data_IF_833840936568
#
_entry.id   IF_833840936568
#
_cell.length_a   1.000
_cell.length_b   1.000
_cell.length_c   1.000
_cell.angle_alpha   90.00
_cell.angle_beta   90.00
_cell.angle_gamma   90.00
#
_symmetry.space_group_name_H-M   'P 1'
#
loop_
_entity.id
_entity.type
_entity.pdbx_description
1 polymer ?
#
# COMPACT_ATOMS: atom_id res chain seq x y z
N UNK A 1 22.18 12.18 -2.14
CA UNK A 1 21.65 11.15 -1.04
C UNK A 1 21.09 10.12 -1.73
N UNK A 2 19.33 11.02 -2.02
CA UNK A 2 18.93 9.68 -3.11
C UNK A 2 18.73 9.27 -3.90
N UNK A 3 19.70 9.64 -4.91
CA UNK A 3 19.94 9.47 -6.07
C UNK A 3 21.00 7.35 -6.18
N UNK A 4 21.05 7.16 -5.00
CA UNK A 4 21.85 6.07 -4.78
C UNK A 4 21.15 4.57 -4.24
N UNK A 5 19.84 5.03 -4.40
CA UNK A 5 18.94 3.55 -4.39
C UNK A 5 17.74 3.25 -4.32
N UNK A 6 17.11 2.40 -5.53
CA UNK A 6 16.16 2.44 -6.22
C UNK A 6 15.24 1.37 -4.93
N UNK A 7 13.82 1.80 -4.66
CA UNK A 7 13.12 1.10 -4.10
C UNK A 7 11.50 0.92 -5.06
N UNK A 8 12.22 -0.41 -5.50
CA UNK A 8 10.94 -1.42 -5.80
C UNK A 8 9.92 -2.54 -5.32
N UNK A 9 8.79 -2.79 -5.63
CA UNK A 9 8.12 -3.59 -5.05
C UNK A 9 8.33 -4.94 -6.14
N UNK A 10 7.67 -6.07 -5.10
CA UNK A 10 7.87 -7.18 -6.26
C UNK A 10 6.36 -8.05 -5.70
N UNK A 11 5.47 -8.90 -6.44
CA UNK A 11 4.10 -9.59 -6.34
C UNK A 11 5.00 -10.39 -6.85
N UNK A 12 5.00 -12.13 -6.09
CA UNK A 12 5.07 -13.40 -6.96
C UNK A 12 4.19 -14.31 -6.93
N UNK A 13 3.54 -13.93 -8.03
CA UNK A 13 2.89 -14.37 -9.15
C UNK A 13 3.55 -15.09 -10.12
N UNK A 14 2.99 -15.72 -11.04
CA UNK A 14 3.32 -16.31 -12.15
C UNK A 14 4.53 -15.97 -12.76
N UNK A 15 4.47 -14.39 -12.96
CA UNK A 15 5.28 -13.45 -14.13
C UNK A 15 6.23 -12.61 -13.28
N UNK A 16 6.36 -12.43 -11.89
CA UNK A 16 6.79 -11.78 -10.95
C UNK A 16 7.04 -10.54 -11.54
N UNK A 17 6.01 -9.65 -11.28
CA UNK A 17 5.39 -8.48 -11.39
C UNK A 17 6.04 -7.40 -10.99
N UNK A 18 6.80 -6.67 -11.30
CA UNK A 18 7.13 -5.45 -10.38
C UNK A 18 6.69 -4.42 -10.34
N UNK A 19 6.73 -3.22 -9.38
CA UNK A 19 6.38 -1.77 -9.36
C UNK A 19 6.58 -0.68 -8.45
N UNK A 20 7.29 -0.24 -9.45
CA UNK A 20 7.71 1.34 -8.82
C UNK A 20 7.42 2.29 -8.00
N UNK A 21 7.96 2.68 -7.12
CA UNK A 21 7.44 3.53 -6.14
C UNK A 21 7.26 4.69 -6.79
N UNK A 22 5.78 4.67 -7.05
CA UNK A 22 4.94 6.02 -7.58
C UNK A 22 5.04 7.32 -6.50
N UNK A 23 5.53 8.41 -7.40
CA UNK A 23 5.62 9.85 -6.62
C UNK A 23 6.28 9.46 -4.98
N UNK A 24 7.21 8.77 -5.21
CA UNK A 24 8.53 9.01 -3.91
C UNK A 24 8.43 10.14 -3.21
N UNK A 25 8.35 9.77 -2.21
CA UNK A 25 8.29 10.58 -0.90
C UNK A 25 9.55 10.50 -0.12
N UNK A 26 10.82 11.74 0.27
CA UNK A 26 11.68 11.18 0.88
C UNK A 26 11.86 12.08 1.63
N UNK A 27 11.90 11.16 3.11
CA UNK A 27 12.26 12.52 4.28
C UNK A 27 13.55 11.76 5.11
N UNK A 28 14.53 12.58 5.15
CA UNK A 28 15.63 12.21 6.39
C UNK A 28 14.92 12.75 7.43
N UNK A 29 14.86 11.49 8.27
CA UNK A 29 14.57 12.02 10.07
C UNK A 29 15.56 12.30 10.57
N UNK A 30 17.20 11.90 10.31
CA UNK A 30 18.35 12.01 10.64
C UNK A 30 19.20 11.47 10.10
N UNK A 31 20.70 11.31 10.53
CA UNK A 31 21.93 10.86 9.69
C UNK A 31 21.60 9.23 9.62
N UNK A 32 20.59 8.49 10.04
CA UNK A 32 20.67 7.10 9.67
C UNK A 32 19.60 6.37 9.78
N UNK A 33 18.23 7.43 9.34
CA UNK A 33 16.79 6.65 9.86
C UNK A 33 16.52 7.77 8.31
N UNK A 34 15.87 6.92 7.52
CA UNK A 34 14.91 7.94 6.37
C UNK A 34 13.61 6.88 6.38
N UNK A 35 12.91 8.20 5.96
CA UNK A 35 11.25 8.22 5.84
C UNK A 35 10.76 7.77 4.32
N UNK A 36 10.63 6.89 3.61
CA UNK A 36 10.09 6.72 2.15
C UNK A 36 8.48 6.63 2.41
N UNK A 37 7.83 7.21 1.61
CA UNK A 37 6.48 7.13 0.96
C UNK A 37 6.27 6.93 -0.03
N UNK A 38 5.61 5.87 -0.69
CA UNK A 38 4.93 5.58 -2.01
C UNK A 38 3.44 5.83 -2.10
N UNK A 39 2.79 6.27 -3.28
CA UNK A 39 1.63 5.77 -3.44
C UNK A 39 1.82 4.82 -4.48
N UNK A 40 0.62 3.99 -4.17
CA UNK A 40 0.86 2.80 -4.77
C UNK A 40 -1.12 1.76 -4.18
N UNK A 41 -1.21 1.17 -5.37
CA UNK A 41 -2.47 0.72 -5.27
C UNK A 41 -2.45 -1.04 -5.35
N UNK A 42 -1.27 -1.39 -5.42
CA UNK A 42 -1.12 -2.68 -5.62
C UNK A 42 -0.74 -3.42 -4.80
N UNK A 43 -1.02 -5.02 -4.51
CA UNK A 43 -0.64 -5.85 -3.41
C UNK A 43 0.54 -6.40 -4.05
N UNK A 44 1.65 -6.68 -3.14
CA UNK A 44 2.96 -6.85 -3.31
C UNK A 44 3.58 -7.95 -1.88
N UNK A 45 4.86 -8.59 -1.96
CA UNK A 45 4.91 -9.91 -1.37
C UNK A 45 6.02 -9.47 -0.81
N UNK A 46 7.19 -8.50 -1.70
CA UNK A 46 8.30 -8.10 -1.16
C UNK A 46 8.44 -6.67 -1.75
N UNK A 47 9.52 -6.00 -0.93
CA UNK A 47 10.26 -4.89 -1.03
C UNK A 47 11.76 -5.21 -1.07
N UNK A 48 12.27 -4.56 -2.20
CA UNK A 48 13.44 -4.49 -3.05
C UNK A 48 13.97 -3.02 -2.83
N UNK A 49 15.21 -3.05 -1.96
CA UNK A 49 15.38 -1.73 -1.91
C UNK A 49 17.51 -1.91 -1.98
N UNK A 50 17.58 -1.33 -3.70
CA UNK A 50 18.47 -1.46 -4.15
C UNK A 50 19.44 -0.65 -4.21
N UNK A 51 21.13 -0.31 -3.95
CA UNK A 51 22.15 0.40 -4.72
C UNK A 51 23.24 0.80 -4.17
N UNK A 52 24.68 1.57 -4.69
CA UNK A 52 25.56 1.25 -3.94
C UNK A 52 25.69 2.30 -2.80
N UNK A 53 24.62 2.68 -2.30
CA UNK A 53 24.41 3.16 -1.13
C UNK A 53 24.19 2.26 0.15
N UNK A 54 23.35 1.04 -0.26
CA UNK A 54 22.67 0.35 0.65
C UNK A 54 23.86 -0.79 1.06
N UNK A 55 24.69 0.00 1.82
CA UNK A 55 25.63 -1.40 2.65
C UNK A 55 25.50 -2.72 3.58
N UNK A 56 24.10 -1.73 4.50
CA UNK A 56 23.45 -2.57 5.74
C UNK A 56 22.09 -2.10 5.83
N UNK A 57 21.42 -2.87 6.33
CA UNK A 57 19.76 -2.21 6.55
C UNK A 57 20.10 -2.93 8.60
N UNK A 58 19.74 -1.92 8.85
CA UNK A 58 19.54 -1.93 10.57
C UNK A 58 18.51 -2.79 11.11
N UNK A 59 17.24 -1.90 10.15
CA UNK A 59 15.66 -2.34 10.48
C UNK A 59 14.60 -1.50 9.72
N UNK A 60 14.02 -2.51 8.66
CA UNK A 60 12.89 -1.81 8.28
C UNK A 60 11.58 -1.97 9.15
N UNK A 61 10.99 -0.79 8.91
CA UNK A 61 9.26 -0.82 9.53
C UNK A 61 8.40 -0.59 8.14
N UNK A 62 7.44 -1.37 7.93
CA UNK A 62 6.69 -1.37 7.01
C UNK A 62 5.11 -1.52 7.12
N UNK A 63 4.71 0.01 7.17
CA UNK A 63 3.31 0.00 7.73
C UNK A 63 2.10 0.57 6.67
N UNK A 64 1.72 -0.35 6.59
CA UNK A 64 0.25 -0.49 4.84
C UNK A 64 -0.44 0.91 5.56
N UNK A 65 -0.49 1.49 6.13
CA UNK A 65 -1.67 2.84 6.34
C UNK A 65 -2.36 2.34 7.64
N UNK A 66 -3.24 3.14 7.94
CA UNK A 66 -4.33 2.86 8.90
C UNK A 66 -5.63 2.30 8.26
N UNK A 67 -6.71 1.36 7.88
CA UNK A 67 -7.89 1.67 7.25
C UNK A 67 -8.98 2.08 8.11
N UNK A 68 -8.79 4.15 8.17
CA UNK A 68 -9.50 4.01 9.60
C UNK A 68 -11.16 4.35 9.43
N UNK A 69 -11.64 3.22 8.05
CA UNK A 69 -13.36 2.45 7.90
C UNK A 69 -13.27 1.47 8.31
N UNK A 70 -12.40 0.45 8.45
CA UNK A 70 -12.18 -0.29 8.75
C UNK A 70 -13.61 -0.71 10.28
N UNK A 71 -14.13 -1.86 9.99
CA UNK A 71 -15.05 -1.94 11.25
C UNK A 71 -15.69 -0.41 11.58
N UNK A 72 -16.17 0.41 11.01
CA UNK A 72 -16.81 1.36 11.30
C UNK A 72 -18.30 1.64 10.71
N UNK A 73 -18.86 1.94 11.51
CA UNK A 73 -20.50 1.82 11.35
C UNK A 73 -20.80 2.47 10.02
N UNK A 74 -21.51 1.76 9.02
CA UNK A 74 -21.41 2.51 7.53
C UNK A 74 -23.07 1.91 7.23
N UNK A 75 -24.21 2.52 6.73
CA UNK A 75 -24.85 2.63 5.81
C UNK A 75 -24.94 2.62 4.40
N UNK A 76 -26.64 2.33 4.11
CA UNK A 76 -26.36 2.21 2.48
C UNK A 76 -28.01 2.43 1.86
N UNK A 77 -28.10 3.47 0.70
CA UNK A 77 -29.39 3.41 0.62
C UNK A 77 -29.39 2.22 -0.40
N UNK A 78 -28.84 1.81 -1.43
CA UNK A 78 -29.61 0.29 -1.80
C UNK A 78 -28.51 -0.81 -1.85
N UNK A 79 -29.67 -1.49 -2.19
CA UNK A 79 -28.74 -3.29 -2.53
C UNK A 79 -28.93 -3.76 -3.72
N UNK A 80 -27.66 -4.24 -4.08
CA UNK A 80 -28.03 -5.12 -5.26
C UNK A 80 -28.04 -6.26 -5.28
N UNK A 81 -28.16 -6.96 -5.02
CA UNK A 81 -27.62 -8.77 -4.91
C UNK A 81 -27.78 -8.94 -2.85
N UNK A 82 -27.12 -9.99 -2.86
CA UNK A 82 -26.66 -9.94 -1.68
C UNK A 82 -25.42 -9.12 -0.85
N UNK A 83 -25.37 -7.66 -1.48
CA UNK A 83 -24.57 -7.25 -0.61
C UNK A 83 -24.93 -6.48 0.28
N UNK A 84 -24.59 -6.49 2.01
CA UNK A 84 -24.78 -5.37 2.73
C UNK A 84 -23.62 -4.46 3.15
N UNK A 85 -24.00 -2.92 3.67
CA UNK A 85 -23.41 -2.28 3.88
C UNK A 85 -21.77 -2.12 4.84
N UNK A 86 -22.19 -2.99 5.44
CA UNK A 86 -20.92 -4.05 6.66
C UNK A 86 -19.41 -4.52 5.37
N UNK A 87 -20.14 -5.07 4.53
CA UNK A 87 -18.62 -5.80 3.16
C UNK A 87 -18.02 -4.46 2.84
N UNK A 88 -18.58 -2.98 3.08
CA UNK A 88 -17.27 -2.34 2.13
C UNK A 88 -16.27 -1.95 3.63
N UNK A 89 -16.61 -2.04 4.48
CA UNK A 89 -15.70 -2.15 5.83
C UNK A 89 -15.03 -3.26 6.84
N UNK A 90 -15.49 -4.31 5.87
CA UNK A 90 -14.98 -5.55 6.61
C UNK A 90 -13.84 -5.65 6.14
N UNK A 91 -13.09 -5.23 5.34
CA UNK A 91 -11.58 -5.03 5.13
C UNK A 91 -11.27 -6.07 4.52
N UNK A 92 -11.90 -6.86 3.46
CA UNK A 92 -11.86 -8.26 2.83
C UNK A 92 -11.79 -7.74 1.01
N UNK A 93 -10.77 -7.19 0.88
CA UNK A 93 -10.48 -6.49 -0.68
C UNK A 93 -10.91 -8.05 -1.93
N UNK A 94 -11.23 -9.37 -1.39
CA UNK A 94 -11.50 -10.06 -2.19
C UNK A 94 -12.88 -10.31 -2.31
N UNK A 95 -13.72 -9.58 -1.93
CA UNK A 95 -15.02 -9.14 -1.98
C UNK A 95 -15.65 -8.32 -2.80
N UNK A 96 -14.94 -7.59 -3.48
CA UNK A 96 -15.59 -6.29 -4.37
C UNK A 96 -15.06 -6.40 -5.56
N UNK A 97 -16.55 -6.89 -6.10
CA UNK A 97 -16.91 -6.68 -7.58
C UNK A 97 -16.81 -4.72 -7.80
N UNK A 98 -16.32 -4.23 -8.93
CA UNK A 98 -16.14 -2.98 -8.86
C UNK A 98 -17.20 -2.30 -8.40
N UNK A 99 -17.04 -1.72 -7.03
CA UNK A 99 -18.16 -0.38 -6.89
C UNK A 99 -17.39 0.59 -6.83
N UNK A 100 -18.16 2.00 -7.96
CA UNK A 100 -17.81 2.78 -7.46
C UNK A 100 -18.76 3.85 -6.62
N UNK A 101 -18.01 4.17 -5.82
CA UNK A 101 -18.32 5.39 -4.19
C UNK A 101 -19.14 6.75 -5.02
N UNK A 102 -19.86 6.77 -5.16
CA UNK A 102 -20.40 8.28 -4.75
C UNK A 102 -20.70 8.87 -3.35
N UNK A 103 -20.23 10.14 -3.38
CA UNK A 103 -20.32 10.94 -2.50
C UNK A 103 -20.94 11.83 -2.93
N UNK A 104 -22.38 12.09 -2.05
CA UNK A 104 -22.86 13.82 -2.29
C UNK A 104 -21.98 14.97 -1.45
#
# INVERSE_FOLDING_TARGET
VADKFNLHFEKVDIVNKRYECSRQRFHLLNSRVVEIRCDMDELFDRIVLEGEGVTSLCSINVNGGRNVAIKQPTEQTSTNGTNVASDAVYGNRQQLQPWVLYFD
#
